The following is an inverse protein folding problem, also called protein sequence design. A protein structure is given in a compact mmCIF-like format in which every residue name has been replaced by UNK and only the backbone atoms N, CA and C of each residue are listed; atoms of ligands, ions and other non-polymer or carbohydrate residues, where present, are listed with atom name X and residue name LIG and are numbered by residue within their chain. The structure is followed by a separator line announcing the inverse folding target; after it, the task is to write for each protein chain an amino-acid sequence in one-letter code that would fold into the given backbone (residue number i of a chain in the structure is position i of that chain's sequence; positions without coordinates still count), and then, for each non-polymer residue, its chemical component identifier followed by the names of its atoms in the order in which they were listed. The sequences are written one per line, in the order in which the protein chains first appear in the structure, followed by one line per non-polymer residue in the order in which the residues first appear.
data_IF_537717182930
#
_entry.id   IF_537717182930
#
_cell.length_a   1.000
_cell.length_b   1.000
_cell.length_c   1.000
_cell.angle_alpha   90.00
_cell.angle_beta   90.00
_cell.angle_gamma   90.00
#
_symmetry.space_group_name_H-M   'P 1'
#
loop_
_entity.id
_entity.type
_entity.pdbx_description
1 polymer ?
#
# COMPACT_ATOMS: atom_id res chain seq x y z
N UNK A 1 1.52 -37.93 -6.19
CA UNK A 1 1.15 -36.77 -6.29
C UNK A 1 2.03 -35.24 -6.10
N UNK A 2 2.16 -34.33 -6.83
CA UNK A 2 2.93 -33.29 -7.11
C UNK A 2 1.97 -32.55 -6.04
N UNK A 3 3.02 -32.17 -4.79
CA UNK A 3 2.04 -31.62 -3.71
C UNK A 3 2.65 -29.81 -3.96
N UNK A 4 1.70 -29.37 -4.28
CA UNK A 4 2.46 -28.00 -4.72
C UNK A 4 2.60 -26.42 -3.63
N UNK A 5 1.92 -27.15 -2.47
CA UNK A 5 2.23 -26.39 -1.37
C UNK A 5 2.46 -27.24 -0.09
N UNK A 6 3.82 -27.02 0.38
CA UNK A 6 4.65 -27.62 1.49
C UNK A 6 4.32 -26.49 2.47
N UNK A 7 3.45 -27.62 3.84
CA UNK A 7 3.47 -26.96 5.27
C UNK A 7 4.68 -26.52 5.61
N UNK A 8 5.80 -27.28 5.50
CA UNK A 8 7.30 -26.99 5.86
C UNK A 8 7.82 -25.48 5.44
N UNK A 9 7.72 -25.77 4.32
CA UNK A 9 8.31 -24.29 3.65
C UNK A 9 7.12 -23.00 3.72
N UNK A 10 6.01 -23.24 3.89
CA UNK A 10 5.24 -22.18 4.23
C UNK A 10 5.86 -21.66 5.63
N UNK A 11 5.58 -23.01 6.70
CA UNK A 11 6.14 -22.32 7.69
C UNK A 11 7.13 -21.58 8.21
N UNK A 12 8.45 -22.28 7.45
CA UNK A 12 9.69 -21.43 7.40
C UNK A 12 9.35 -19.88 6.78
N UNK A 13 8.65 -19.50 5.79
CA UNK A 13 8.58 -18.47 5.05
C UNK A 13 8.03 -17.61 6.12
N UNK A 14 6.61 -18.13 6.79
CA UNK A 14 5.82 -17.22 8.03
C UNK A 14 6.43 -17.24 9.23
N UNK A 15 7.49 -17.66 9.73
CA UNK A 15 8.45 -17.15 11.08
C UNK A 15 9.30 -16.29 10.54
N UNK A 16 9.83 -16.27 9.18
CA UNK A 16 10.38 -14.79 9.19
C UNK A 16 9.64 -13.38 8.96
N UNK A 17 8.27 -13.55 8.05
CA UNK A 17 7.39 -12.43 7.62
C UNK A 17 6.58 -11.77 9.52
N UNK A 18 6.42 -12.93 9.59
CA UNK A 18 5.55 -12.32 11.24
C UNK A 18 5.59 -11.29 11.78
N UNK A 19 6.77 -10.94 12.12
CA UNK A 19 7.24 -9.59 12.44
C UNK A 19 6.37 -8.49 11.86
N UNK A 20 7.10 -8.66 10.95
CA UNK A 20 6.73 -7.21 9.61
C UNK A 20 5.24 -6.99 9.58
N UNK A 21 4.36 -8.48 9.68
CA UNK A 21 2.61 -8.38 9.80
C UNK A 21 2.26 -7.46 10.84
N UNK A 22 3.39 -7.96 12.17
CA UNK A 22 2.79 -7.29 13.27
C UNK A 22 2.87 -5.89 13.22
N UNK A 23 4.42 -5.67 12.69
CA UNK A 23 4.26 -3.79 12.51
C UNK A 23 3.32 -3.46 11.26
N UNK A 24 3.21 -4.05 10.23
CA UNK A 24 1.76 -3.48 10.04
C UNK A 24 0.54 -3.14 10.21
N UNK A 25 0.28 -4.51 11.14
CA UNK A 25 -1.28 -4.05 11.66
C UNK A 25 -1.14 -2.60 12.48
N UNK A 26 0.14 -2.64 13.36
CA UNK A 26 0.52 -1.26 14.00
C UNK A 26 0.15 -0.43 13.44
N UNK A 27 1.40 -0.51 12.34
CA UNK A 27 1.26 1.31 11.49
C UNK A 27 0.10 1.74 10.90
N UNK A 28 -1.10 0.55 11.09
CA UNK A 28 -2.55 0.64 10.39
C UNK A 28 -3.19 1.19 11.58
N UNK A 29 -2.65 0.81 12.94
CA UNK A 29 -3.13 1.56 13.97
C UNK A 29 -3.34 2.65 14.20
N UNK A 30 -1.64 2.82 14.21
CA UNK A 30 -1.34 4.41 14.56
C UNK A 30 -1.28 5.20 14.10
N UNK A 31 -1.06 5.03 12.17
CA UNK A 31 -1.43 5.81 11.46
C UNK A 31 -2.57 6.43 10.60
N UNK A 32 -3.80 5.46 10.83
CA UNK A 32 -4.88 5.57 10.13
C UNK A 32 -5.93 5.27 11.28
N UNK A 33 -6.18 4.66 12.03
CA UNK A 33 -7.11 4.55 13.24
C UNK A 33 -7.34 5.60 13.92
N UNK A 34 -5.85 5.63 15.05
CA UNK A 34 -5.80 6.19 15.94
C UNK A 34 -5.96 8.04 15.61
N UNK A 35 -5.95 8.71 14.53
CA UNK A 35 -5.77 9.87 14.11
C UNK A 35 -7.70 9.58 13.83
N UNK A 36 -8.40 8.83 13.41
CA UNK A 36 -9.50 8.74 13.33
C UNK A 36 -10.31 8.62 14.16
N UNK A 37 -9.81 8.05 15.66
CA UNK A 37 -10.49 7.83 16.99
C UNK A 37 -10.61 9.57 17.64
N UNK A 38 -9.44 10.37 17.60
CA UNK A 38 -9.25 11.57 18.12
C UNK A 38 -9.68 12.15 17.80
N UNK A 39 -10.26 12.31 16.08
CA UNK A 39 -11.32 13.44 15.27
C UNK A 39 -12.65 13.01 16.21
N UNK A 40 -13.30 11.66 16.35
CA UNK A 40 -14.50 11.47 16.96
C UNK A 40 -14.56 12.13 19.07
N UNK A 41 -13.38 11.65 19.39
CA UNK A 41 -13.41 12.50 20.57
C UNK A 41 -13.47 13.61 20.91
N UNK A 42 -12.90 14.54 19.83
CA UNK A 42 -13.09 16.30 19.49
C UNK A 42 -14.40 16.04 19.05
N UNK A 43 -14.89 15.72 18.35
CA UNK A 43 -16.55 15.98 18.21
C UNK A 43 -17.24 15.68 19.23
N UNK A 44 -17.17 14.63 19.99
CA UNK A 44 -17.89 14.58 21.54
C UNK A 44 -18.01 15.74 22.05
N UNK A 45 -16.53 16.44 22.39
CA UNK A 45 -16.36 17.58 23.41
C UNK A 45 -16.87 18.74 23.16
N UNK A 46 -17.97 18.52 22.08
CA UNK A 46 -18.31 19.90 21.44
C UNK A 46 -17.81 20.98 20.53
N UNK A 47 -16.02 20.64 20.22
CA UNK A 47 -15.48 21.71 19.92
C UNK A 47 -15.98 20.74 17.87
N UNK A 48 -17.33 21.79 17.85
CA UNK A 48 -17.98 21.19 16.28
C UNK A 48 -17.27 22.51 15.12
N UNK A 49 -17.07 23.67 15.79
CA UNK A 49 -16.17 24.85 15.03
C UNK A 49 -14.87 23.77 14.01
N UNK A 50 -14.55 23.23 14.65
CA UNK A 50 -13.18 22.24 13.84
C UNK A 50 -13.71 21.58 13.05
N UNK A 51 -14.87 21.13 12.72
CA UNK A 51 -15.73 20.30 11.83
C UNK A 51 -15.96 21.25 10.37
N UNK A 52 -15.90 22.43 10.16
CA UNK A 52 -16.01 23.08 9.26
C UNK A 52 -14.61 22.85 8.54
N UNK A 53 -13.64 22.27 9.13
CA UNK A 53 -12.24 22.95 8.71
C UNK A 53 -11.88 21.41 7.78
N UNK A 54 -12.64 20.25 8.34
CA UNK A 54 -12.43 19.02 7.93
C UNK A 54 -13.58 18.07 7.25
N UNK A 55 -14.09 18.70 6.44
CA UNK A 55 -14.97 18.13 5.77
C UNK A 55 -16.62 18.03 6.01
N UNK A 56 -17.07 19.07 7.19
CA UNK A 56 -18.07 19.09 7.98
C UNK A 56 -18.78 17.81 8.30
N UNK A 57 -20.30 17.56 7.96
CA UNK A 57 -20.98 16.23 8.06
C UNK A 57 -20.08 15.10 7.64
N UNK A 58 -19.20 15.02 6.46
CA UNK A 58 -18.67 14.01 5.90
C UNK A 58 -17.34 13.82 6.59
N UNK A 59 -17.58 13.88 7.69
CA UNK A 59 -15.62 14.37 7.86
C UNK A 59 -15.22 12.53 8.11
N UNK A 60 -15.95 11.70 8.46
CA UNK A 60 -15.54 10.27 8.38
C UNK A 60 -15.41 9.80 7.17
N UNK A 61 -15.79 10.26 5.94
CA UNK A 61 -15.02 9.98 4.40
C UNK A 61 -14.04 10.17 4.35
N UNK A 62 -14.05 12.22 4.90
CA UNK A 62 -12.96 12.87 4.76
C UNK A 62 -11.49 11.90 5.16
N UNK A 63 -11.67 11.76 6.72
CA UNK A 63 -10.49 11.52 7.51
C UNK A 63 -10.24 9.90 6.88
N UNK A 64 -11.38 8.58 6.07
CA UNK A 64 -10.56 7.53 5.50
C UNK A 64 -9.89 7.59 4.30
N UNK A 65 -10.72 8.40 3.39
CA UNK A 65 -10.25 8.25 2.08
C UNK A 65 -9.85 9.75 1.48
N UNK A 66 -9.81 10.75 2.17
CA UNK A 66 -9.13 11.79 2.11
C UNK A 66 -7.73 12.56 2.65
N UNK A 67 -6.79 12.69 1.80
CA UNK A 67 -5.61 13.32 2.02
C UNK A 67 -4.31 12.46 2.71
N UNK A 68 -4.71 11.35 1.89
CA UNK A 68 -3.88 10.13 2.95
C UNK A 68 -2.26 10.76 3.48
N UNK A 69 -2.57 10.72 4.61
CA UNK A 69 -1.18 10.65 5.82
C UNK A 69 0.04 10.57 4.80
N UNK A 70 0.53 11.52 3.93
CA UNK A 70 1.68 10.96 3.41
C UNK A 70 2.89 9.96 4.46
N UNK A 71 2.99 10.18 5.77
CA UNK A 71 3.60 9.58 7.08
C UNK A 71 3.72 8.32 6.93
N UNK A 72 1.65 7.83 6.53
CA UNK A 72 0.92 6.61 6.60
C UNK A 72 1.77 6.18 5.35
N UNK A 73 1.54 6.11 4.42
CA UNK A 73 1.53 5.52 2.91
C UNK A 73 2.92 5.24 2.58
N UNK A 74 4.27 6.55 3.26
CA UNK A 74 5.88 5.74 3.12
C UNK A 74 5.68 5.15 4.09
N UNK A 75 5.57 4.38 5.33
CA UNK A 75 5.72 4.16 6.65
C UNK A 75 4.83 2.49 6.10
N UNK A 76 4.13 2.39 5.25
CA UNK A 76 3.68 1.18 4.71
C UNK A 76 4.18 0.85 3.90
N UNK A 77 4.37 1.31 2.74
CA UNK A 77 5.66 1.16 1.54
C UNK A 77 6.53 0.77 2.13
N UNK A 78 7.58 1.59 2.89
CA UNK A 78 8.62 0.94 3.49
C UNK A 78 8.45 -0.29 4.39
N UNK A 79 7.90 -0.72 5.01
CA UNK A 79 6.84 -2.33 5.50
C UNK A 79 6.76 -3.14 4.08
N UNK A 80 6.24 -2.73 3.54
CA UNK A 80 6.30 -3.71 2.01
C UNK A 80 7.67 -3.67 1.34
N UNK A 81 8.66 -3.18 0.97
CA UNK A 81 10.03 -3.21 1.00
C UNK A 81 10.58 -4.20 1.43
N UNK A 82 10.44 -3.60 3.11
CA UNK A 82 10.83 -4.92 3.94
C UNK A 82 10.35 -5.95 4.03
N UNK A 83 9.17 -6.53 4.13
CA UNK A 83 8.27 -7.79 3.54
C UNK A 83 8.89 -8.42 2.89
N UNK A 84 9.40 -8.17 1.47
CA UNK A 84 9.87 -8.35 0.70
C UNK A 84 11.94 -8.66 0.85
N UNK A 85 12.70 -8.11 0.87
CA UNK A 85 13.78 -8.13 1.36
C UNK A 85 13.96 -9.31 2.33
N UNK A 86 13.38 -9.12 3.63
CA UNK A 86 13.44 -10.07 4.44
C UNK A 86 13.15 -11.75 4.29
N UNK A 87 11.93 -11.97 3.14
CA UNK A 87 11.80 -13.07 2.28
C UNK A 87 13.09 -13.36 1.43
N UNK A 88 13.42 -12.68 1.01
CA UNK A 88 15.30 -13.35 0.39
C UNK A 88 16.12 -13.08 0.95
N UNK A 89 16.27 -12.43 2.18
CA UNK A 89 17.25 -13.06 3.18
C UNK A 89 17.90 -14.24 3.78
N UNK A 90 17.25 -14.89 3.88
CA UNK A 90 17.90 -16.46 4.15
C UNK A 90 18.37 -17.00 3.33
N UNK A 91 18.01 -17.11 1.76
CA UNK A 91 18.40 -17.56 0.50
C UNK A 91 19.95 -16.69 -0.05
N UNK A 92 20.26 -15.55 0.07
CA UNK A 92 21.49 -15.19 -0.24
C UNK A 92 22.43 -15.09 0.74
N UNK A 93 22.15 -15.80 1.37
CA UNK A 93 23.25 -16.12 2.52
C UNK A 93 24.22 -17.02 2.05
N UNK A 94 25.64 -17.25 1.78
CA UNK A 94 26.44 -18.10 1.09
C UNK A 94 26.14 -19.73 1.52
N UNK A 95 25.83 -19.46 3.32
CA UNK A 95 25.80 -20.85 3.83
C UNK A 95 24.43 -21.40 3.74
N UNK A 96 23.38 -20.92 3.65
CA UNK A 96 21.65 -21.25 3.08
C UNK A 96 21.64 -21.39 1.84
N UNK A 97 22.50 -20.82 1.17
CA UNK A 97 21.88 -20.73 -0.53
C UNK A 97 22.11 -22.28 -1.23
N UNK A 98 23.34 -22.87 -0.71
CA UNK A 98 23.65 -24.54 -0.64
C UNK A 98 22.89 -25.37 -0.33
N UNK A 99 22.21 -25.38 1.44
CA UNK A 99 21.45 -26.13 1.61
C UNK A 99 20.45 -25.81 1.44
N UNK A 100 19.79 -24.77 0.62
CA UNK A 100 18.07 -24.47 -0.16
C UNK A 100 18.28 -25.10 -1.30
N UNK A 101 19.69 -25.35 -2.35
CA UNK A 101 19.76 -25.93 -3.19
C UNK A 101 19.75 -27.68 -3.00
N UNK A 102 19.86 -28.15 -1.61
CA UNK A 102 19.90 -29.61 -1.39
C UNK A 102 18.60 -29.78 -1.23
N UNK A 103 17.86 -29.10 -0.54
CA UNK A 103 16.55 -29.10 -0.78
C UNK A 103 15.53 -29.43 -1.94
N UNK A 104 14.28 -30.81 -1.65
CA UNK A 104 13.16 -31.54 -2.76
C UNK A 104 12.30 -30.55 -3.10
N UNK A 105 12.60 -29.14 -3.21
CA UNK A 105 11.77 -28.25 -3.26
C UNK A 105 11.82 -27.57 -4.81
N UNK A 106 10.96 -27.07 -5.89
CA UNK A 106 11.31 -26.43 -7.11
C UNK A 106 11.27 -25.52 -6.78
N UNK A 107 11.99 -24.25 -7.40
CA UNK A 107 12.15 -22.93 -7.76
C UNK A 107 10.71 -21.85 -7.55
N UNK A 108 9.71 -23.11 -8.67
CA UNK A 108 8.51 -22.32 -8.47
C UNK A 108 7.71 -22.23 -7.40
N UNK A 109 7.93 -23.58 -6.48
CA UNK A 109 7.17 -24.03 -5.27
C UNK A 109 7.43 -22.95 -4.10
N UNK A 110 9.06 -21.96 -4.33
CA UNK A 110 10.00 -21.54 -3.13
C UNK A 110 9.02 -20.28 -3.39
N UNK A 111 9.22 -19.84 -4.61
CA UNK A 111 8.22 -18.41 -5.44
C UNK A 111 6.68 -17.86 -4.72
N UNK A 112 6.25 -19.25 -5.35
CA UNK A 112 4.70 -19.59 -5.05
C UNK A 112 4.73 -19.36 -3.03
N UNK A 113 5.12 -19.94 -2.93
CA UNK A 113 5.11 -19.43 -1.47
C UNK A 113 5.28 -18.22 -1.04
N UNK A 114 6.34 -17.99 -1.30
CA UNK A 114 6.83 -16.51 -0.82
C UNK A 114 5.59 -15.46 -0.97
N UNK A 115 5.00 -15.61 -2.40
CA UNK A 115 4.07 -14.84 -2.54
C UNK A 115 2.80 -15.17 -1.70
N UNK A 116 2.22 -16.33 -1.46
CA UNK A 116 1.15 -16.70 -0.97
C UNK A 116 1.47 -16.19 0.77
N UNK A 117 2.80 -16.43 1.30
CA UNK A 117 2.96 -16.00 2.82
C UNK A 117 3.21 -14.66 2.92
N UNK A 118 3.55 -14.04 2.00
CA UNK A 118 3.41 -12.16 1.95
C UNK A 118 1.99 -11.59 1.93
N UNK A 119 1.17 -12.14 0.89
CA UNK A 119 -0.41 -12.33 0.84
C UNK A 119 -1.13 -12.19 2.04
N UNK A 120 -0.90 -13.16 2.70
CA UNK A 120 -1.43 -13.62 3.65
C UNK A 120 -0.88 -12.50 4.71
N UNK A 121 0.09 -12.05 4.93
CA UNK A 121 0.49 -10.70 5.98
C UNK A 121 -0.01 -9.96 5.92
N UNK A 122 -0.24 -9.54 4.12
CA UNK A 122 -0.76 -8.00 3.61
C UNK A 122 -2.31 -8.40 4.19
N UNK A 123 -3.00 -9.33 4.01
CA UNK A 123 -4.29 -9.72 4.59
C UNK A 123 -4.77 -9.70 5.48
N UNK A 124 -4.22 -10.12 6.68
CA UNK A 124 -4.25 -10.08 8.33
C UNK A 124 -4.05 -8.77 8.71
N UNK A 125 -2.95 -7.94 8.27
CA UNK A 125 -2.97 -6.59 8.87
C UNK A 125 -4.76 -5.91 8.48
N UNK A 126 -4.67 -6.09 6.96
CA UNK A 126 -5.75 -5.25 6.34
C UNK A 126 -6.80 -5.85 7.20
N UNK A 127 -7.30 -7.54 7.16
CA UNK A 127 -8.22 -7.54 7.94
C UNK A 127 -8.36 -7.54 9.49
N UNK A 128 -7.46 -6.96 10.29
CA UNK A 128 -7.56 -6.73 11.70
C UNK A 128 -8.35 -5.24 11.54
N UNK A 129 -7.06 -4.55 10.46
CA UNK A 129 -7.57 -2.95 10.70
C UNK A 129 -9.11 -2.71 10.01
N UNK A 130 -9.59 -3.62 8.92
CA UNK A 130 -11.15 -3.79 8.83
C UNK A 130 -12.18 -4.19 10.05
N UNK A 131 -11.78 -4.98 11.36
CA UNK A 131 -12.32 -5.34 12.20
C UNK A 131 -12.64 -4.43 13.24
N UNK A 132 -11.32 -3.51 13.19
CA UNK A 132 -11.11 -2.28 14.05
C UNK A 132 -12.11 -1.24 13.93
N UNK A 133 -12.11 -0.97 12.27
CA UNK A 133 -12.67 0.04 11.58
C UNK A 133 -14.62 0.14 12.00
N UNK A 134 -14.91 -1.32 11.70
CA UNK A 134 -16.10 -2.02 11.72
C UNK A 134 -16.57 -1.76 13.08
N UNK A 135 -16.40 -2.43 13.85
CA UNK A 135 -16.45 -1.72 15.51
C UNK A 135 -16.64 -0.78 16.01
N UNK A 136 -15.23 0.45 15.52
CA UNK A 136 -15.08 1.54 15.83
C UNK A 136 -16.35 2.55 15.01
N UNK A 137 -17.12 1.94 13.90
CA UNK A 137 -17.69 2.42 13.09
C UNK A 137 -19.71 2.20 13.57
N UNK A 138 -19.82 1.15 14.02
CA UNK A 138 -21.01 0.37 15.13
C UNK A 138 -20.81 1.27 16.83
N UNK A 139 -19.70 1.77 16.94
CA UNK A 139 -20.21 2.21 18.39
C UNK A 139 -19.83 3.87 18.81
N UNK A 140 -19.49 4.20 17.11
CA UNK A 140 -19.84 6.08 17.23
C UNK A 140 -20.77 6.02 15.75
N UNK A 141 -21.76 5.58 15.30
CA UNK A 141 -22.74 5.34 14.87
C UNK A 141 -23.99 6.98 14.60
N UNK A 142 -23.71 7.33 15.62
CA UNK A 142 -24.42 8.58 16.26
C UNK A 142 -24.00 9.67 15.50
N UNK A 143 -22.43 9.57 15.79
CA UNK A 143 -21.52 11.11 15.21
C UNK A 143 -20.86 10.35 13.79
N UNK A 144 -21.12 9.86 13.19
CA UNK A 144 -21.22 9.01 11.47
C UNK A 144 -22.25 9.12 11.02
N UNK A 145 -22.17 10.11 9.83
CA UNK A 145 -23.27 10.46 8.79
C UNK A 145 -22.86 9.33 7.96
N UNK A 146 -21.60 9.27 7.51
CA UNK A 146 -21.14 8.72 6.22
C UNK A 146 -21.45 7.15 5.96
N UNK A 147 -21.79 6.45 4.96
CA UNK A 147 -22.43 5.09 4.71
C UNK A 147 -21.43 4.18 5.29
N UNK A 148 -21.41 3.60 5.77
CA UNK A 148 -20.74 2.11 6.27
C UNK A 148 -20.09 1.81 4.57
N UNK A 149 -20.14 1.44 3.44
CA UNK A 149 -19.31 1.33 2.66
C UNK A 149 -17.95 1.75 2.03
N UNK A 150 -18.13 2.94 2.77
CA UNK A 150 -16.71 3.69 2.89
C UNK A 150 -15.61 2.79 3.03
N UNK A 151 -16.11 1.99 4.51
CA UNK A 151 -14.94 1.36 5.19
C UNK A 151 -14.16 -0.02 4.03
N UNK A 152 -15.01 -0.93 3.57
CA UNK A 152 -14.68 -2.11 2.80
C UNK A 152 -14.40 -1.31 1.66
N UNK A 153 -14.66 -0.17 0.71
CA UNK A 153 -14.07 0.77 0.06
C UNK A 153 -12.51 0.92 0.42
N UNK A 154 -12.20 1.55 1.43
CA UNK A 154 -10.84 1.73 1.52
C UNK A 154 -9.59 0.76 1.40
N UNK A 155 -10.87 -0.03 2.78
CA UNK A 155 -9.29 -1.23 2.73
C UNK A 155 -9.51 -2.49 1.11
N UNK A 156 -10.23 -2.39 0.45
CA UNK A 156 -10.17 -2.95 -0.86
C UNK A 156 -9.03 -2.11 -1.70
N UNK A 157 -8.95 -0.92 -2.00
CA UNK A 157 -8.36 -0.25 -2.45
C UNK A 157 -7.25 -0.31 -2.02
N UNK A 158 -7.02 -0.46 -1.02
CA UNK A 158 -5.44 0.02 0.10
C UNK A 158 -4.87 -1.34 0.13
N UNK A 159 -5.67 -2.51 0.17
CA UNK A 159 -5.24 -4.05 0.12
C UNK A 159 -4.67 -4.23 -1.52
N UNK A 160 -5.46 -4.07 -2.18
CA UNK A 160 -5.20 -4.45 -3.98
C UNK A 160 -4.01 -3.60 -4.14
N UNK A 161 -4.19 -2.20 -4.15
CA UNK A 161 -2.40 -1.26 -4.40
C UNK A 161 -1.25 -2.30 -3.63
N UNK A 162 -1.26 -2.01 -2.38
CA UNK A 162 -0.15 -2.92 -1.80
C UNK A 162 0.04 -4.42 -1.95
N UNK A 163 -0.95 -4.98 -2.66
CA UNK A 163 -0.94 -6.29 -3.37
C UNK A 163 -0.11 -5.99 -4.40
N UNK A 164 -0.02 -5.34 -5.11
CA UNK A 164 0.22 -4.96 -6.58
C UNK A 164 1.80 -4.86 -6.46
N UNK A 165 2.22 -3.41 -5.51
CA UNK A 165 3.50 -3.28 -4.92
C UNK A 165 4.15 -4.21 -4.85
N UNK A 166 3.43 -5.00 -3.71
CA UNK A 166 4.00 -6.63 -3.46
C UNK A 166 4.69 -7.43 -4.29
N UNK A 167 3.71 -7.92 -5.29
CA UNK A 167 3.76 -8.30 -6.18
C UNK A 167 4.84 -8.13 -7.22
N UNK A 168 4.59 -7.03 -7.69
CA UNK A 168 5.53 -5.94 -8.48
C UNK A 168 7.47 -6.39 -7.91
N UNK A 169 7.55 -5.90 -6.70
CA UNK A 169 8.91 -6.08 -6.11
C UNK A 169 9.23 -7.35 -5.82
N UNK A 170 8.47 -8.24 -5.30
CA UNK A 170 8.91 -9.99 -5.54
C UNK A 170 9.22 -10.29 -6.82
N UNK A 171 8.36 -9.93 -8.28
CA UNK A 171 8.81 -10.30 -9.71
C UNK A 171 10.17 -9.56 -9.84
N UNK A 172 10.39 -8.09 -9.30
CA UNK A 172 12.13 -7.59 -9.46
C UNK A 172 12.95 -8.38 -8.57
N UNK A 173 12.56 -8.88 -7.77
CA UNK A 173 13.59 -9.86 -6.56
C UNK A 173 13.91 -11.27 -7.19
N UNK A 174 12.83 -11.75 -7.95
CA UNK A 174 13.29 -12.97 -8.50
C UNK A 174 13.98 -12.98 -9.90
N UNK A 175 14.12 -11.90 -10.45
CA UNK A 175 15.26 -11.41 -11.61
C UNK A 175 16.50 -11.31 -11.09
N UNK A 176 16.54 -10.29 -10.39
CA UNK A 176 18.15 -9.95 -9.83
C UNK A 176 18.64 -10.80 -8.93
N UNK A 177 19.87 -11.30 -9.16
CA UNK A 177 21.03 -11.69 -8.19
C UNK A 177 21.52 -11.34 -6.31
N UNK A 178 20.70 -9.95 -6.62
CA UNK A 178 21.41 -9.12 -5.19
C UNK A 178 20.39 -8.49 -4.38
N UNK A 179 19.56 -9.06 -3.29
CA UNK A 179 18.78 -8.40 -2.25
C UNK A 179 18.23 -6.68 -2.45
N UNK A 180 19.84 -6.44 -2.26
CA UNK A 180 19.82 -4.90 -1.64
C UNK A 180 19.26 -4.35 -3.40
N UNK A 181 19.95 -4.50 -3.81
CA UNK A 181 19.84 -3.60 -5.66
C UNK A 181 18.82 -4.29 -6.08
N UNK A 182 18.26 -5.11 -6.09
CA UNK A 182 17.00 -5.27 -6.19
C UNK A 182 15.98 -4.53 -5.72
N UNK A 183 15.82 -4.15 -4.12
CA UNK A 183 15.48 -3.44 -4.10
C UNK A 183 15.48 -1.72 -3.83
N UNK A 184 16.19 -1.42 -4.03
CA UNK A 184 16.64 0.12 -4.37
C UNK A 184 15.86 0.30 -6.40
N UNK A 185 16.47 -1.18 -7.03
CA UNK A 185 15.94 -1.08 -8.39
C UNK A 185 14.04 -1.17 -8.90
N UNK A 186 13.36 -1.96 -7.85
CA UNK A 186 12.12 -2.32 -8.08
C UNK A 186 11.76 -0.72 -7.52
N UNK A 187 12.12 0.22 -6.62
CA UNK A 187 11.29 1.32 -6.03
C UNK A 187 11.69 2.30 -6.99
N UNK A 188 13.35 2.16 -7.94
CA UNK A 188 13.19 3.06 -9.05
C UNK A 188 12.24 2.84 -10.32
N UNK A 189 12.60 1.88 -10.52
CA UNK A 189 11.48 1.20 -11.69
C UNK A 189 9.76 1.48 -11.55
N UNK A 190 9.57 1.39 -10.43
CA UNK A 190 7.77 2.19 -10.02
C UNK A 190 8.04 3.51 -10.19
N UNK A 191 9.16 4.69 -9.71
CA UNK A 191 9.08 6.02 -9.90
C UNK A 191 9.26 6.68 -11.37
N UNK A 192 10.58 5.93 -12.41
CA UNK A 192 10.19 6.03 -13.51
C UNK A 192 9.00 6.48 -14.76
N UNK A 193 7.94 5.69 -14.40
CA UNK A 193 7.00 6.45 -15.74
C UNK A 193 6.52 7.33 -14.79
N UNK A 194 6.00 7.60 -13.38
CA UNK A 194 5.74 9.05 -13.44
C UNK A 194 6.60 10.00 -13.39
N UNK A 195 7.91 9.68 -13.59
CA UNK A 195 8.54 11.07 -14.07
C UNK A 195 8.94 10.78 -14.93
N UNK A 196 8.79 10.30 -15.84
CA UNK A 196 8.68 10.65 -17.31
C UNK A 196 7.73 11.18 -17.90
N UNK A 197 6.63 10.58 -17.27
CA UNK A 197 5.13 11.43 -18.07
C UNK A 197 5.25 12.75 -17.45
N UNK A 198 5.55 13.36 -16.03
CA UNK A 198 5.89 14.56 -15.46
C UNK A 198 6.71 15.07 -16.05
N UNK A 199 7.80 15.06 -16.93
CA UNK A 199 8.86 15.72 -17.58
C UNK A 199 8.84 15.83 -18.85
N UNK A 200 8.72 14.83 -19.46
CA UNK A 200 8.51 15.06 -21.31
C UNK A 200 7.42 16.54 -21.08
N UNK A 201 6.58 16.54 -20.90
CA UNK A 201 5.60 17.72 -21.11
C UNK A 201 5.75 19.12 -20.58
N UNK A 202 6.93 19.32 -19.53
CA UNK A 202 7.27 20.33 -19.29
C UNK A 202 8.96 20.58 -20.09
N UNK A 203 9.24 19.96 -20.88
CA UNK A 203 10.69 19.79 -21.95
C UNK A 203 10.36 19.87 -23.18
N UNK A 204 8.62 19.87 -23.51
CA UNK A 204 7.61 20.03 -24.84
C UNK A 204 7.68 21.50 -24.60
N UNK A 205 6.79 21.81 -23.65
CA UNK A 205 6.34 23.56 -23.18
C UNK A 205 7.68 24.46 -22.96
N UNK A 206 8.68 24.22 -22.79
CA UNK A 206 9.77 24.89 -22.71
C UNK A 206 10.81 25.21 -24.38
N UNK A 207 10.85 23.92 -24.90
CA UNK A 207 11.19 23.61 -26.26
C UNK A 207 10.41 24.15 -27.27
N UNK A 208 9.25 23.60 -27.57
CA UNK A 208 8.29 24.13 -28.59
C UNK A 208 7.63 25.17 -28.05
N UNK A 209 7.68 26.17 -27.06
CA UNK A 209 7.21 27.51 -26.42
C UNK A 209 5.19 27.39 -26.89
N UNK A 210 5.18 25.57 -26.56
CA UNK A 210 3.59 25.11 -26.35
C UNK A 210 2.63 25.56 -25.21
N UNK A 211 1.42 25.71 -25.20
CA UNK A 211 0.91 26.40 -24.26
C UNK A 211 0.44 25.02 -23.43
N UNK A 212 -0.19 25.22 -21.96
CA UNK A 212 -0.57 24.11 -21.12
C UNK A 212 -2.15 23.45 -22.02
N UNK A 213 -2.52 24.56 -22.65
CA UNK A 213 -4.02 24.52 -23.50
C UNK A 213 -3.87 23.06 -24.73
N UNK A 214 -2.21 22.81 -24.91
CA UNK A 214 -2.44 21.65 -25.80
C UNK A 214 -2.62 20.42 -25.24
N UNK A 215 -3.61 19.93 -26.62
CA UNK A 215 -4.45 18.56 -25.89
C UNK A 215 -3.36 17.19 -25.26
N UNK A 216 -2.11 17.56 -26.33
CA UNK A 216 -1.15 16.27 -25.55
C UNK A 216 -0.43 16.61 -24.77
N UNK A 217 -0.49 17.91 -23.94
CA UNK A 217 0.48 18.13 -22.30
C UNK A 217 -0.58 17.93 -21.85
N UNK A 218 -1.96 18.65 -21.58
CA UNK A 218 -2.85 17.71 -20.99
C UNK A 218 -3.42 16.52 -20.45
N UNK A 219 -3.01 15.84 -22.16
CA UNK A 219 -3.19 14.04 -21.73
C UNK A 219 -2.16 14.00 -21.09
N UNK A 220 -0.74 14.43 -21.19
CA UNK A 220 0.61 13.76 -20.43
C UNK A 220 0.49 13.68 -19.19
N UNK A 221 0.50 15.36 -18.85
CA UNK A 221 -0.17 15.87 -17.07
C UNK A 221 -1.21 15.01 -16.36
N UNK A 222 -2.16 14.75 -16.80
CA UNK A 222 -3.63 14.06 -16.63
C UNK A 222 -2.74 12.35 -16.11
N UNK A 223 -2.22 11.71 -17.35
CA UNK A 223 -1.71 10.37 -16.94
C UNK A 223 -0.69 10.50 -16.33
N UNK A 224 0.39 11.48 -16.24
CA UNK A 224 1.15 11.48 -14.87
C UNK A 224 0.33 11.31 -13.47
N UNK A 225 -0.46 12.09 -13.10
CA UNK A 225 -1.52 11.90 -12.21
C UNK A 225 -2.20 10.20 -11.87
N UNK A 226 -2.48 9.66 -12.82
CA UNK A 226 -2.50 8.47 -12.84
C UNK A 226 -1.78 7.19 -12.86
N UNK A 227 -0.63 7.80 -12.63
CA UNK A 227 0.21 7.08 -12.57
C UNK A 227 1.48 7.62 -11.35
N UNK A 228 1.04 8.61 -10.97
CA UNK A 228 1.12 9.05 -9.56
C UNK A 228 0.95 8.04 -8.23
N UNK A 229 1.71 6.88 -7.94
CA UNK A 229 0.87 6.10 -6.64
C UNK A 229 0.52 6.71 -5.59
N UNK A 230 1.15 7.93 -5.31
CA UNK A 230 0.53 8.20 -3.85
C UNK A 230 -0.78 9.30 -4.49
N UNK A 231 -0.89 9.71 -5.43
CA UNK A 231 -2.43 9.93 -6.08
C UNK A 231 -3.34 8.94 -6.14
N UNK A 232 -3.13 8.27 -6.51
CA UNK A 232 -3.82 6.72 -6.84
C UNK A 232 -4.73 5.92 -5.58
N UNK A 233 -4.27 6.53 -4.74
CA UNK A 233 -4.50 6.25 -3.17
C UNK A 233 -5.92 6.98 -2.73
N UNK A 234 -5.91 8.48 -2.52
CA UNK A 234 -6.71 9.36 -2.51
C UNK A 234 -7.96 9.09 -3.70
N UNK A 235 -8.97 8.84 -3.18
CA UNK A 235 -10.16 9.11 -3.57
C UNK A 235 -10.86 10.24 -4.36
N UNK A 236 -10.19 10.44 -5.42
CA UNK A 236 -10.72 11.53 -5.98
C UNK A 236 -12.07 12.10 -5.72
N UNK A 237 -12.17 13.34 -4.85
CA UNK A 237 -13.44 13.88 -4.20
C UNK A 237 -14.28 14.53 -5.05
N UNK A 238 -14.61 13.82 -6.76
CA UNK A 238 -15.08 14.62 -7.57
C UNK A 238 -16.94 13.93 -7.32
N UNK A 239 -17.49 13.08 -6.54
CA UNK A 239 -18.44 13.03 -5.80
C UNK A 239 -19.11 13.67 -5.06
N UNK A 240 -18.14 14.37 -4.37
CA UNK A 240 -18.68 15.36 -3.34
C UNK A 240 -19.65 16.71 -3.59
N UNK A 241 -19.77 16.84 -4.89
CA UNK A 241 -20.45 17.91 -5.44
C UNK A 241 -22.32 17.62 -6.34
N UNK A 242 -22.75 16.58 -5.80
CA UNK A 242 -23.75 16.12 -6.36
C UNK A 242 -24.69 16.36 -4.95
#
# INVERSE_FOLDING_TARGET
MAQYFSKALFYKEWKNIRWITIFMTLSLIFFKINPIMAKVDLLKKGRATILSIYGGEHWFNFALLGGENVLFVLAFFVLVIALVLISFQGERQGGTADLLVSMPFTRRQQIFTKWVAGVLALAISFAVAFLFLTAFYQFNTRWIIDPYWIIPQWVLLHFLFYLSVFSFLLFVQTVMGQNLAAGVVGVISMMVPWYLLSVIPYYLQVHFNWSYREPVIQTMSSLSGYVFWFELIDARYDWASH
#
